data_IF_912299670865
#
_entry.id   IF_912299670865
#
_cell.length_a   1.000
_cell.length_b   1.000
_cell.length_c   1.000
_cell.angle_alpha   90.00
_cell.angle_beta   90.00
_cell.angle_gamma   90.00
#
_symmetry.space_group_name_H-M   'P 1'
#
loop_
_entity.id
_entity.type
_entity.pdbx_description
1 polymer ?
#
# COMPACT_ATOMS: atom_id res chain seq x y z
N UNK A 1 12.33 5.19 2.27
CA UNK A 1 12.90 3.91 2.02
C UNK A 1 11.46 2.85 1.95
N UNK A 2 11.34 1.63 1.16
CA UNK A 2 10.35 1.04 1.37
C UNK A 2 10.87 -0.48 1.45
N UNK A 3 10.59 -1.01 2.30
CA UNK A 3 10.72 -1.97 3.15
C UNK A 3 9.79 -3.31 2.98
N UNK A 4 9.79 -4.64 2.83
CA UNK A 4 8.79 -5.70 3.07
C UNK A 4 9.03 -6.70 3.61
N UNK A 5 8.24 -7.63 4.83
CA UNK A 5 9.01 -8.83 4.76
C UNK A 5 7.75 -9.75 4.50
N UNK A 6 8.15 -10.69 3.62
CA UNK A 6 7.42 -11.43 3.12
C UNK A 6 7.06 -12.79 3.67
N UNK A 7 5.55 -13.12 3.64
CA UNK A 7 5.50 -14.79 3.77
C UNK A 7 5.10 -15.22 2.61
N UNK A 8 6.07 -15.79 1.96
CA UNK A 8 6.02 -16.24 0.62
C UNK A 8 4.50 -17.57 0.37
N UNK A 9 3.75 -17.85 -0.47
CA UNK A 9 2.83 -18.60 -0.92
C UNK A 9 2.65 -18.60 -1.89
N UNK A 10 3.03 -17.58 -2.86
CA UNK A 10 2.47 -17.22 -4.59
C UNK A 10 4.12 -17.10 -5.60
N UNK A 11 4.65 -17.30 -6.38
CA UNK A 11 5.84 -17.25 -6.68
C UNK A 11 6.65 -17.44 -5.82
N UNK A 12 8.05 -17.92 -5.25
CA UNK A 12 8.67 -18.22 -4.23
C UNK A 12 9.81 -17.42 -4.83
N UNK A 13 10.10 -17.60 -5.80
CA UNK A 13 11.50 -17.08 -6.67
C UNK A 13 11.75 -15.80 -7.03
N UNK A 14 10.35 -15.38 -7.96
CA UNK A 14 10.18 -14.12 -8.73
C UNK A 14 9.38 -12.77 -7.99
N UNK A 15 8.64 -13.56 -6.87
CA UNK A 15 8.06 -12.50 -6.25
C UNK A 15 8.41 -11.69 -5.35
N UNK A 16 9.64 -11.24 -5.29
CA UNK A 16 10.53 -10.79 -4.48
C UNK A 16 10.20 -9.03 -4.38
N UNK A 17 9.68 -8.80 -2.96
CA UNK A 17 8.86 -7.02 -3.10
C UNK A 17 10.01 -6.38 -1.94
N UNK A 18 10.37 -4.95 -2.30
CA UNK A 18 9.70 -4.62 -3.20
C UNK A 18 10.22 -4.80 -4.44
N UNK A 19 9.46 -4.77 -5.36
CA UNK A 19 8.73 -5.10 -6.77
C UNK A 19 9.14 -3.95 -7.75
N UNK A 20 10.31 -3.78 -8.39
CA UNK A 20 10.35 -2.59 -10.04
C UNK A 20 10.19 -2.72 -10.94
N UNK A 21 9.50 -1.69 -11.40
CA UNK A 21 9.24 -1.90 -12.65
C UNK A 21 9.49 -0.37 -13.64
N UNK A 22 10.13 -0.31 -14.61
CA UNK A 22 10.62 0.90 -15.42
C UNK A 22 9.48 0.88 -16.73
N UNK A 23 8.81 1.75 -17.01
CA UNK A 23 7.85 1.60 -17.87
C UNK A 23 7.58 3.09 -18.28
N UNK A 24 7.57 3.88 -19.85
CA UNK A 24 7.63 5.14 -19.91
C UNK A 24 8.51 6.41 -19.39
N UNK A 25 9.64 5.92 -19.22
CA UNK A 25 10.54 6.66 -18.43
C UNK A 25 10.29 7.38 -16.92
N UNK A 26 9.22 6.27 -16.74
CA UNK A 26 9.29 6.51 -15.08
C UNK A 26 9.21 5.16 -14.26
N UNK A 27 9.99 5.04 -13.45
CA UNK A 27 10.34 4.08 -12.07
C UNK A 27 9.19 3.73 -11.38
N UNK A 28 8.09 2.71 -11.02
CA UNK A 28 7.60 2.37 -10.39
C UNK A 28 7.99 1.17 -9.03
N UNK A 29 7.98 1.44 -7.59
CA UNK A 29 8.05 0.57 -6.94
C UNK A 29 7.02 0.17 -6.08
N UNK A 30 6.42 -1.09 -5.23
CA UNK A 30 5.61 -1.33 -5.50
C UNK A 30 5.94 -2.01 -3.82
N UNK A 31 5.20 -1.91 -2.85
CA UNK A 31 4.94 -3.04 -1.84
C UNK A 31 3.60 -3.60 -1.32
N UNK A 32 3.28 -4.58 -1.62
CA UNK A 32 2.13 -5.46 -1.46
C UNK A 32 1.85 -6.16 -0.10
N UNK A 33 0.78 -6.14 0.21
CA UNK A 33 0.17 -7.12 1.45
C UNK A 33 -1.19 -7.50 0.63
N UNK A 34 -1.53 -8.86 0.32
CA UNK A 34 -2.63 -9.13 -0.21
C UNK A 34 -2.74 -10.14 -1.15
N UNK A 35 -3.78 -10.48 -1.63
CA UNK A 35 -3.87 -11.98 -2.91
C UNK A 35 -5.22 -11.23 -4.06
N UNK A 36 -4.92 -10.76 -4.92
CA UNK A 36 -5.68 -10.80 -6.31
C UNK A 36 -6.26 -11.72 -6.76
N UNK A 37 -7.59 -11.99 -6.70
CA UNK A 37 -8.43 -13.58 -7.24
C UNK A 37 -8.60 -13.40 -8.41
N UNK A 38 -8.47 -12.17 -9.18
CA UNK A 38 -8.60 -11.73 -10.73
C UNK A 38 -7.33 -11.77 -11.48
N UNK A 39 -5.90 -12.38 -10.95
CA UNK A 39 -4.83 -12.13 -11.74
C UNK A 39 -4.98 -12.56 -13.19
N UNK A 40 -5.34 -14.13 -13.47
CA UNK A 40 -5.10 -14.49 -15.05
C UNK A 40 -6.00 -13.44 -15.57
N UNK A 41 -7.54 -12.79 -15.31
CA UNK A 41 -7.92 -12.11 -16.03
C UNK A 41 -7.06 -10.67 -16.75
N UNK A 42 -6.62 -9.82 -15.63
CA UNK A 42 -5.60 -8.76 -15.52
C UNK A 42 -4.51 -8.93 -16.63
N UNK A 43 -3.52 -10.52 -16.33
CA UNK A 43 -2.49 -10.24 -16.96
C UNK A 43 -3.11 -10.40 -18.29
N UNK A 44 -4.38 -11.03 -18.80
CA UNK A 44 -4.63 -11.28 -20.28
C UNK A 44 -4.68 -9.99 -20.67
N UNK A 45 -5.60 -9.48 -19.96
CA UNK A 45 -5.68 -7.72 -20.36
C UNK A 45 -4.75 -6.79 -21.11
N UNK A 46 -3.68 -7.12 -19.55
CA UNK A 46 -2.17 -6.46 -19.72
C UNK A 46 -1.80 -6.95 -20.84
N UNK A 47 -1.35 -8.09 -21.17
CA UNK A 47 -0.71 -8.56 -21.88
C UNK A 47 -1.30 -8.31 -23.62
N UNK A 48 -2.46 -8.69 -23.68
CA UNK A 48 -3.09 -8.00 -24.91
C UNK A 48 -2.50 -6.42 -25.25
N UNK A 49 -2.28 -5.31 -24.56
CA UNK A 49 -1.92 -4.15 -24.34
C UNK A 49 -0.45 -4.07 -24.29
N UNK A 50 0.51 -5.09 -24.43
CA UNK A 50 1.73 -5.25 -24.87
C UNK A 50 2.64 -5.37 -23.53
N UNK A 51 2.12 -5.62 -22.84
CA UNK A 51 2.75 -5.67 -21.03
C UNK A 51 3.81 -7.23 -21.18
N UNK A 52 4.77 -7.18 -21.18
CA UNK A 52 5.20 -8.53 -20.73
C UNK A 52 5.79 -9.01 -19.39
N UNK A 53 5.65 -10.01 -18.66
CA UNK A 53 5.57 -10.34 -17.45
C UNK A 53 6.90 -11.29 -17.25
N UNK A 54 7.64 -11.41 -16.12
CA UNK A 54 8.84 -12.53 -15.90
C UNK A 54 8.21 -13.17 -14.80
N UNK A 55 7.56 -12.86 -14.01
CA UNK A 55 6.80 -13.63 -13.05
C UNK A 55 4.96 -14.18 -13.22
N UNK A 56 4.54 -15.05 -12.40
CA UNK A 56 3.48 -15.45 -12.09
C UNK A 56 3.04 -15.02 -11.28
N UNK A 57 2.85 -13.60 -10.24
CA UNK A 57 3.02 -13.02 -9.41
C UNK A 57 1.97 -12.24 -9.38
N UNK A 58 0.76 -12.23 -8.47
CA UNK A 58 -0.21 -10.86 -8.71
C UNK A 58 0.51 -10.06 -8.19
N UNK A 59 1.53 -9.96 -7.78
CA UNK A 59 2.70 -9.00 -7.46
C UNK A 59 3.01 -7.55 -8.18
N UNK A 60 3.47 -8.71 -9.41
CA UNK A 60 3.75 -8.26 -10.85
C UNK A 60 2.24 -7.72 -11.61
N UNK A 61 1.50 -8.54 -11.89
CA UNK A 61 0.20 -8.26 -12.33
C UNK A 61 -0.32 -6.88 -11.73
N UNK A 62 -0.44 -6.55 -10.64
CA UNK A 62 -0.50 -5.13 -9.69
C UNK A 62 0.35 -4.40 -10.48
N UNK A 63 1.05 -4.61 -10.19
CA UNK A 63 2.27 -3.37 -10.40
C UNK A 63 2.01 -2.95 -11.98
N UNK A 64 2.47 -4.08 -13.04
CA UNK A 64 1.61 -3.46 -14.54
C UNK A 64 0.35 -3.01 -14.41
N UNK A 65 -0.65 -3.31 -13.59
CA UNK A 65 -1.93 -2.61 -13.74
C UNK A 65 -2.31 -1.39 -13.05
N UNK A 66 -1.27 -1.00 -12.10
CA UNK A 66 -0.94 0.58 -11.58
C UNK A 66 -0.47 1.37 -12.65
N UNK A 67 1.11 0.88 -13.23
CA UNK A 67 1.86 2.00 -14.28
C UNK A 67 1.14 2.14 -15.45
N UNK A 68 -0.07 1.02 -15.95
CA UNK A 68 -1.04 1.07 -16.96
C UNK A 68 -1.94 2.28 -16.98
N UNK A 69 -2.69 1.82 -15.95
CA UNK A 69 -4.00 2.68 -15.72
C UNK A 69 -4.20 3.80 -14.40
N UNK A 70 -2.86 4.02 -13.65
CA UNK A 70 -3.04 4.39 -12.54
C UNK A 70 -3.77 3.90 -11.84
N UNK A 71 -4.41 5.19 -10.62
CA UNK A 71 -5.26 5.28 -9.86
C UNK A 71 -6.70 4.26 -9.98
N UNK A 72 -7.15 4.59 -11.28
CA UNK A 72 -8.11 3.79 -12.09
C UNK A 72 -8.06 2.07 -12.19
N UNK A 73 -7.16 1.27 -11.77
CA UNK A 73 -6.68 0.19 -12.00
C UNK A 73 -7.17 0.01 -10.29
N UNK A 74 -7.94 0.37 -9.54
CA UNK A 74 -8.38 -0.21 -8.22
C UNK A 74 -9.87 -0.82 -8.47
N UNK A 75 -10.55 0.17 -9.90
CA UNK A 75 -11.96 -0.52 -10.07
C UNK A 75 -11.44 -1.57 -10.71
N UNK A 76 -10.47 -2.48 -11.50
CA UNK A 76 -10.68 -3.45 -11.92
C UNK A 76 -9.73 -4.76 -11.12
N UNK A 77 -9.83 -4.24 -9.95
CA UNK A 77 -8.80 -5.42 -8.86
C UNK A 77 -9.94 -5.98 -8.28
N UNK A 78 -9.67 -7.40 -8.17
CA UNK A 78 -10.69 -8.24 -7.23
C UNK A 78 -9.92 -8.87 -6.66
N UNK A 79 -10.32 -8.89 -4.92
CA UNK A 79 -9.42 -9.41 -4.05
C UNK A 79 -9.40 -8.41 -2.21
N UNK A 80 -7.91 -9.10 -1.81
CA UNK A 80 -7.94 -8.41 -0.41
C UNK A 80 -6.79 -7.31 -0.84
N UNK A 81 -6.46 -6.80 -0.42
CA UNK A 81 -5.21 -5.81 -0.54
C UNK A 81 -4.82 -4.98 0.62
N UNK A 82 -3.11 -4.52 0.96
CA UNK A 82 -3.15 -3.16 1.48
C UNK A 82 -1.88 -3.11 0.63
N UNK A 83 -1.63 -1.99 -0.59
CA UNK A 83 -0.34 -1.65 -1.33
C UNK A 83 0.17 -0.09 -1.28
N UNK A 84 1.36 0.08 -1.45
CA UNK A 84 1.96 1.48 -1.99
C UNK A 84 2.83 1.45 -3.37
N UNK A 85 2.84 2.13 -3.81
CA UNK A 85 3.29 2.48 -5.08
C UNK A 85 4.29 3.55 -4.90
N UNK A 86 5.34 3.76 -5.26
CA UNK A 86 6.16 5.14 -5.06
C UNK A 86 6.70 4.76 -6.76
N UNK A 87 6.06 6.34 -7.68
CA UNK A 87 6.89 7.00 -8.61
C UNK A 87 8.05 7.72 -8.01
N UNK A 88 8.96 7.31 -8.88
CA UNK A 88 10.38 8.08 -8.48
C UNK A 88 10.16 9.37 -9.38
N UNK A 89 9.89 9.65 -10.30
CA UNK A 89 10.20 10.66 -11.17
C UNK A 89 9.15 11.92 -10.75
N UNK A 90 7.99 11.21 -10.92
CA UNK A 90 6.84 12.09 -10.05
C UNK A 90 7.00 12.03 -8.41
N UNK A 91 8.23 11.74 -7.80
CA UNK A 91 7.95 11.97 -6.58
C UNK A 91 7.24 12.10 -5.90
N UNK A 92 5.93 11.03 -5.90
CA UNK A 92 4.19 10.52 -5.80
C UNK A 92 4.58 9.21 -4.67
N UNK A 93 3.76 8.80 -3.73
CA UNK A 93 3.19 8.18 -3.16
C UNK A 93 2.13 7.75 -2.97
N UNK A 94 1.25 6.36 -3.72
CA UNK A 94 0.41 6.08 -3.60
C UNK A 94 0.09 5.24 -3.29
N UNK A 95 -0.79 4.86 -1.88
CA UNK A 95 -1.46 4.22 -1.24
C UNK A 95 -2.59 3.46 -1.19
N UNK A 96 -3.11 2.61 -0.92
CA UNK A 96 -4.63 1.81 -1.48
C UNK A 96 -5.08 0.67 -0.29
N UNK A 97 -6.20 0.47 -0.08
CA UNK A 97 -6.58 -0.33 0.44
C UNK A 97 -7.69 -1.41 0.04
N UNK A 98 -8.10 -2.47 0.48
CA UNK A 98 -9.23 -3.43 -0.36
C UNK A 98 -10.74 -2.53 0.15
N UNK A 99 -11.58 -3.03 -0.62
CA UNK A 99 -12.98 -2.60 -0.48
C UNK A 99 -13.48 -2.78 1.12
N UNK A 100 -13.18 -4.11 1.27
CA UNK A 100 -13.73 -4.50 2.87
C UNK A 100 -12.83 -3.81 4.20
N UNK A 101 -11.48 -4.19 3.67
CA UNK A 101 -10.41 -3.36 4.78
C UNK A 101 -9.95 -4.60 5.40
N UNK A 102 -9.69 -5.91 5.04
CA UNK A 102 -9.23 -7.53 4.95
C UNK A 102 -7.39 -6.94 5.26
N UNK A 103 -6.81 -5.92 4.52
CA UNK A 103 -5.33 -5.89 4.80
C UNK A 103 -5.47 -4.63 5.71
N UNK A 104 -4.56 -4.40 6.59
CA UNK A 104 -4.25 -3.27 7.36
C UNK A 104 -3.57 -2.59 6.97
N UNK A 105 -4.22 -1.27 6.86
CA UNK A 105 -2.55 -0.19 6.45
C UNK A 105 -2.85 0.82 7.49
N UNK A 106 -1.85 1.16 7.73
CA UNK A 106 -1.71 2.78 9.00
C UNK A 106 -0.72 3.46 8.52
N UNK A 107 -1.20 5.05 8.39
CA UNK A 107 -0.29 5.83 8.42
C UNK A 107 0.30 6.58 9.67
N UNK A 108 1.41 7.50 9.50
CA UNK A 108 1.55 8.88 10.52
C UNK A 108 2.13 10.12 9.48
N UNK A 109 1.51 11.15 9.16
CA UNK A 109 2.53 12.38 8.73
C UNK A 109 3.29 12.97 9.97
N UNK A 110 4.59 13.07 10.07
CA UNK A 110 5.74 14.03 10.54
C UNK A 110 6.28 14.89 9.76
N UNK A 111 6.38 16.12 9.72
CA UNK A 111 6.94 17.45 9.10
C UNK A 111 6.48 16.76 7.82
N UNK A 112 7.48 16.51 6.69
CA UNK A 112 7.15 16.53 5.45
C UNK A 112 7.58 15.07 5.02
N UNK A 113 7.83 14.06 6.49
CA UNK A 113 7.68 12.61 6.24
C UNK A 113 6.11 11.69 5.85
N UNK A 114 6.01 11.17 5.18
CA UNK A 114 5.01 10.13 5.40
C UNK A 114 5.54 8.78 6.07
N UNK A 115 5.19 7.84 7.41
CA UNK A 115 5.43 6.52 7.77
C UNK A 115 4.11 5.85 7.34
N UNK A 116 4.42 5.08 6.53
CA UNK A 116 3.19 3.87 6.67
C UNK A 116 3.46 2.48 6.72
N UNK A 117 2.59 1.28 7.12
CA UNK A 117 3.00 0.24 7.48
C UNK A 117 1.56 -0.46 7.93
N UNK A 118 1.75 -1.87 7.53
CA UNK A 118 0.64 -2.76 7.70
C UNK A 118 0.35 -3.07 9.00
N UNK A 119 1.22 -3.15 10.17
CA UNK A 119 1.01 -2.85 11.44
C UNK A 119 1.24 -2.03 12.23
N UNK A 120 0.66 -1.73 13.74
CA UNK A 120 0.88 -0.62 14.01
C UNK A 120 2.11 -0.94 14.86
N UNK A 121 2.68 -1.54 15.53
CA UNK A 121 3.96 -1.87 15.97
C UNK A 121 5.27 -1.68 15.20
N UNK A 122 5.01 -1.90 14.05
CA UNK A 122 5.90 -1.38 12.77
C UNK A 122 6.20 0.19 12.96
N UNK A 123 5.32 0.56 12.80
CA UNK A 123 4.92 2.38 13.00
C UNK A 123 5.53 2.70 14.36
N UNK A 124 5.74 2.15 15.42
CA UNK A 124 5.98 2.25 16.75
C UNK A 124 7.13 2.08 16.79
N UNK A 125 8.02 1.33 15.95
CA UNK A 125 9.63 1.48 15.93
C UNK A 125 9.89 2.77 15.29
N UNK A 126 9.15 3.53 14.53
CA UNK A 126 9.56 4.68 13.97
C UNK A 126 10.08 5.76 15.33
N UNK A 127 11.20 6.57 15.28
CA UNK A 127 11.50 7.45 16.06
C UNK A 127 10.66 8.86 16.84
N UNK A 128 9.80 9.30 15.99
CA UNK A 128 9.02 10.44 15.52
C UNK A 128 7.69 10.24 15.82
N UNK A 129 7.13 8.38 15.88
CA UNK A 129 6.09 8.22 16.41
C UNK A 129 6.00 7.38 17.73
N UNK A 130 5.83 8.39 18.56
CA UNK A 130 5.44 8.08 20.04
C UNK A 130 4.42 7.32 20.41
N UNK A 131 4.55 5.89 21.44
CA UNK A 131 3.49 5.37 21.74
C UNK A 131 2.41 5.68 22.49
N UNK A 132 2.22 6.95 22.29
CA UNK A 132 0.92 7.50 23.15
C UNK A 132 -0.43 7.57 22.47
N UNK A 133 -1.09 6.88 23.46
CA UNK A 133 -2.67 6.81 23.23
C UNK A 133 -3.60 8.00 23.53
N UNK A 134 -4.23 8.43 22.41
CA UNK A 134 -5.22 9.94 23.30
C UNK A 134 -6.75 8.87 23.60
N UNK A 135 -7.18 10.21 24.11
CA UNK A 135 -8.49 9.98 24.51
C UNK A 135 -9.80 9.14 23.40
N UNK A 136 -9.40 9.69 21.95
CA UNK A 136 -10.37 8.72 21.36
C UNK A 136 -9.95 7.12 20.91
N UNK A 137 -8.41 7.15 20.64
CA UNK A 137 -7.91 5.50 20.86
C UNK A 137 -8.09 5.17 21.99
N UNK A 138 -7.90 5.35 23.09
CA UNK A 138 -8.13 4.81 24.29
C UNK A 138 -9.86 4.41 24.49
N UNK A 139 -10.85 5.63 24.09
CA UNK A 139 -12.18 5.20 23.95
C UNK A 139 -12.79 4.07 22.78
N UNK A 140 -11.84 3.71 21.89
CA UNK A 140 -11.85 2.77 20.82
C UNK A 140 -11.73 1.62 21.24
N UNK A 141 -10.27 1.55 22.28
CA UNK A 141 -9.96 0.26 22.85
C UNK A 141 -10.97 -0.52 24.24
N UNK A 142 -11.32 0.74 25.02
CA UNK A 142 -12.19 0.03 25.78
C UNK A 142 -13.86 -0.30 25.62
N UNK A 143 -14.15 0.47 24.22
CA UNK A 143 -15.73 0.26 24.07
C UNK A 143 -15.91 -0.34 22.59
N UNK A 144 -14.98 -0.46 22.15
CA UNK A 144 -15.21 -1.20 21.18
C UNK A 144 -14.61 -3.10 20.63
N UNK A 145 -13.80 -2.88 22.00
CA UNK A 145 -12.35 -4.17 22.08
C UNK A 145 -11.78 -4.81 21.16
N UNK A 146 -11.97 -5.44 19.93
CA UNK A 146 -11.26 -6.33 18.96
C UNK A 146 -11.48 -5.13 18.03
N UNK A 147 -12.36 -4.48 17.47
CA UNK A 147 -12.72 -3.49 16.91
C UNK A 147 -12.35 -2.22 16.75
N UNK A 148 -12.63 -1.73 15.89
CA UNK A 148 -11.97 -0.29 15.73
C UNK A 148 -12.57 0.86 14.84
N UNK A 149 -13.02 1.81 15.28
CA UNK A 149 -13.35 2.99 14.19
C UNK A 149 -12.70 3.06 13.19
N UNK A 150 -13.27 3.08 12.03
CA UNK A 150 -12.18 3.30 10.51
C UNK A 150 -11.93 4.71 10.35
N UNK A 151 -10.29 4.41 10.19
CA UNK A 151 -9.51 5.40 10.01
C UNK A 151 -9.00 6.48 11.63
N UNK A 152 -9.10 5.42 12.32
CA UNK A 152 -8.52 5.37 14.18
C UNK A 152 -7.31 4.47 14.07
N UNK A 153 -5.96 5.02 14.01
CA UNK A 153 -5.00 4.16 14.43
C UNK A 153 -4.39 3.94 15.72
N UNK A 154 -5.59 4.21 16.77
CA UNK A 154 -5.74 4.27 17.77
C UNK A 154 -4.45 4.85 18.72
N UNK A 155 -3.06 5.07 18.14
CA UNK A 155 -2.02 6.03 19.18
C UNK A 155 -2.37 7.35 17.71
N UNK A 156 -1.78 8.46 19.01
CA UNK A 156 -1.96 9.82 18.44
C UNK A 156 -1.19 9.90 17.31
N UNK A 157 -2.21 10.81 16.38
CA UNK A 157 -1.51 10.93 15.21
C UNK A 157 -1.03 9.73 14.15
N UNK A 158 -1.36 9.09 14.43
CA UNK A 158 -1.19 7.35 13.62
C UNK A 158 -3.03 7.68 13.10
N UNK A 159 -2.70 7.63 11.87
CA UNK A 159 -4.33 6.97 11.25
C UNK A 159 -4.20 5.57 10.38
N UNK A 160 -5.45 5.25 10.25
CA UNK A 160 -5.63 3.81 9.57
C UNK A 160 -6.01 4.16 8.38
N UNK A 161 -5.46 3.91 7.50
CA UNK A 161 -6.57 3.84 5.83
C UNK A 161 -7.72 3.56 6.05
N UNK A 162 -8.68 3.75 5.60
CA UNK A 162 -10.42 3.30 5.53
C UNK A 162 -10.26 2.69 4.68
N UNK A 163 -11.24 1.37 4.62
CA UNK A 163 -11.65 0.56 3.61
C UNK A 163 -12.14 0.88 2.26
N UNK A 164 -11.62 0.21 0.84
CA UNK A 164 -12.21 1.25 0.00
C UNK A 164 -11.76 2.50 -0.43
N UNK A 165 -10.17 3.05 0.40
CA UNK A 165 -9.69 4.08 0.27
C UNK A 165 -8.48 3.77 -0.17
N UNK A 166 -8.19 5.18 -0.84
CA UNK A 166 -6.92 5.75 -1.35
C UNK A 166 -6.32 6.71 -1.06
N UNK A 167 -5.11 7.10 -1.24
CA UNK A 167 -4.53 8.27 -0.72
C UNK A 167 -3.07 8.55 -1.46
N UNK A 168 -2.80 9.91 -2.27
CA UNK A 168 -1.82 10.11 -2.93
C UNK A 168 -1.13 11.09 -1.85
N UNK A 169 0.18 11.05 -1.38
CA UNK A 169 1.83 12.05 -1.11
C UNK A 169 2.47 12.13 -2.13
N UNK A 170 2.39 13.65 -2.30
CA UNK A 170 3.62 14.18 -3.33
C UNK A 170 4.62 14.83 -2.35
N UNK A 171 6.24 14.26 -2.22
CA UNK A 171 7.29 14.73 -1.35
C UNK A 171 7.55 16.45 -1.96
N UNK A 172 6.90 17.69 -0.99
CA UNK A 172 7.18 18.87 -1.34
C UNK A 172 8.43 18.59 -2.26
N UNK A 173 8.32 19.27 -2.83
CA UNK A 173 9.76 19.97 -3.86
C UNK A 173 11.00 21.08 -2.79
N UNK A 174 11.27 20.60 -2.24
CA UNK A 174 12.33 21.65 -1.65
C UNK A 174 13.16 22.75 -2.98
N UNK A 175 12.97 23.64 -2.88
CA UNK A 175 13.00 24.69 -4.01
C UNK A 175 13.81 24.46 -4.79
N UNK A 176 13.96 24.47 -5.89
CA UNK A 176 15.09 24.94 -6.75
C UNK A 176 15.09 26.15 -6.99
#
# INVERSE_FOLDING_TARGET
>A
ALIHARLAVVDLENGCQPMVLDQGGEKYILVYNGELYNTPELHAQLAALGHCFVSHSDTEVLLHAFAQWGPDCLEKLNGIFAFAVWQQRAQKLFLARDRVGVKPLFYALRGDSLIFASELKTLLCHPEIPPQVDAHGLADVLLLGPGRTPGCGVFRNVQELKPGCCAEYTVPQVGA
#
